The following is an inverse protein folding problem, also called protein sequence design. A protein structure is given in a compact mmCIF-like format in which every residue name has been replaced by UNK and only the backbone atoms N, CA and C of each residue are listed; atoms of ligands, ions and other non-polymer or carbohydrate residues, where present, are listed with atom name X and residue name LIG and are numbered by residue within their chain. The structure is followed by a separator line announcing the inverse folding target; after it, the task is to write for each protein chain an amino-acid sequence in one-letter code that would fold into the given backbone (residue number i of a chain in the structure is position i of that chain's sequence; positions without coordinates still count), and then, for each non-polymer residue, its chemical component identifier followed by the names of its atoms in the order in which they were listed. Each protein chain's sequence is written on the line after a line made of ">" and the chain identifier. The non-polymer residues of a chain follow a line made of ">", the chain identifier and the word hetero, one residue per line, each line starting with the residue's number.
data_IF_006222711370
#
_entry.id   IF_006222711370
#
_cell.length_a   1.000
_cell.length_b   1.000
_cell.length_c   1.000
_cell.angle_alpha   90.00
_cell.angle_beta   90.00
_cell.angle_gamma   90.00
#
_symmetry.space_group_name_H-M   'P 1'
#
loop_
_entity.id
_entity.type
_entity.pdbx_description
1 polymer ?
#
# COMPACT_ATOMS: atom_id res chain seq x y z
N UNK A 1 11.34 3.47 -16.54
CA UNK A 1 10.78 2.03 -15.47
C UNK A 1 9.50 3.20 -15.53
N UNK A 2 8.45 2.07 -15.38
CA UNK A 2 7.24 2.84 -14.41
C UNK A 2 7.32 3.17 -13.20
N UNK A 3 5.86 3.41 -12.59
CA UNK A 3 5.88 4.02 -11.34
C UNK A 3 5.80 2.74 -10.05
N UNK A 4 5.08 1.84 -10.74
CA UNK A 4 5.05 0.59 -10.25
C UNK A 4 6.18 -0.55 -10.35
N UNK A 5 7.17 -0.14 -11.10
CA UNK A 5 8.38 -0.97 -11.63
C UNK A 5 9.51 -0.19 -10.24
N UNK A 6 9.48 0.96 -10.16
CA UNK A 6 10.34 1.84 -9.31
C UNK A 6 9.66 1.33 -7.81
N UNK A 7 8.65 1.99 -7.49
CA UNK A 7 8.77 1.10 -6.15
C UNK A 7 8.74 -0.19 -5.79
N UNK A 8 8.20 -1.15 -6.78
CA UNK A 8 8.76 -3.00 -6.45
C UNK A 8 10.20 -2.75 -6.34
N UNK A 9 10.97 -1.95 -6.84
CA UNK A 9 12.48 -2.07 -7.19
C UNK A 9 13.11 -1.41 -5.44
N UNK A 10 12.11 -0.09 -5.57
CA UNK A 10 13.06 1.04 -4.32
C UNK A 10 12.78 1.01 -3.07
N UNK A 11 11.46 0.03 -2.75
CA UNK A 11 10.81 0.54 -1.53
C UNK A 11 11.14 -0.83 -1.06
N UNK A 12 12.73 -1.06 -0.27
CA UNK A 12 13.21 -1.95 0.26
C UNK A 12 12.60 -2.51 1.27
N UNK A 13 12.04 -2.39 1.93
CA UNK A 13 11.17 -2.40 3.08
C UNK A 13 10.09 -3.93 2.71
N UNK A 14 9.41 -3.25 1.71
CA UNK A 14 8.27 -3.73 1.30
C UNK A 14 8.67 -5.07 0.37
N UNK A 15 9.73 -4.72 -0.35
CA UNK A 15 10.43 -6.14 -0.75
C UNK A 15 10.82 -7.00 0.07
N UNK A 16 11.26 -6.71 1.09
CA UNK A 16 12.07 -7.80 1.89
C UNK A 16 10.80 -8.52 2.85
N UNK A 17 9.73 -7.99 2.71
CA UNK A 17 8.59 -8.83 3.33
C UNK A 17 7.74 -9.45 2.39
N UNK A 18 7.87 -9.58 1.04
CA UNK A 18 6.84 -10.01 -0.21
C UNK A 18 5.90 -9.04 -0.49
N UNK A 19 6.02 -7.93 -0.06
CA UNK A 19 4.96 -6.78 -0.78
C UNK A 19 4.88 -6.36 -2.22
N UNK A 20 4.39 -6.65 -3.17
CA UNK A 20 4.40 -6.33 -4.40
C UNK A 20 3.21 -5.55 -5.12
N UNK A 21 3.28 -4.50 -5.66
CA UNK A 21 2.67 -4.01 -6.32
C UNK A 21 2.28 -4.77 -8.09
N UNK A 22 0.94 -4.67 -8.13
CA UNK A 22 0.83 -5.78 -8.98
C UNK A 22 0.13 -4.74 -10.29
N UNK A 23 -0.80 -3.85 -9.89
CA UNK A 23 -1.21 -2.99 -10.97
C UNK A 23 -1.20 -1.05 -9.52
N UNK A 24 -1.10 -0.05 -10.99
CA UNK A 24 -1.25 1.30 -10.74
C UNK A 24 -1.67 1.70 -11.86
N UNK A 25 -2.71 3.01 -12.05
CA UNK A 25 -3.45 3.99 -12.43
C UNK A 25 -3.45 4.81 -12.13
N UNK A 26 -4.20 5.74 -12.43
CA UNK A 26 -4.47 6.89 -11.83
C UNK A 26 -5.65 6.99 -11.02
N UNK A 27 -4.88 7.17 -9.96
CA UNK A 27 -6.26 7.30 -8.47
C UNK A 27 -6.33 5.83 -7.78
N UNK A 28 -6.08 5.09 -8.75
CA UNK A 28 -5.88 3.53 -7.97
C UNK A 28 -4.36 2.50 -8.11
N UNK A 29 -4.41 1.68 -6.68
CA UNK A 29 -3.42 0.88 -7.05
C UNK A 29 -3.56 -0.32 -6.09
N UNK A 30 -3.08 -1.63 -6.56
CA UNK A 30 -2.89 -2.43 -5.63
C UNK A 30 -1.97 -3.51 -5.69
N UNK A 31 -1.95 -4.00 -4.25
CA UNK A 31 -0.27 -4.32 -3.95
C UNK A 31 -1.17 -5.74 -3.44
N UNK A 32 0.40 -6.76 -3.41
CA UNK A 32 -0.86 -8.03 -2.92
C UNK A 32 0.81 -8.88 -2.19
N UNK A 33 0.85 -10.18 -1.49
CA UNK A 33 1.09 -10.43 -0.45
C UNK A 33 0.88 -12.11 -0.05
N UNK A 34 1.66 -13.06 0.08
CA UNK A 34 1.49 -14.35 0.51
C UNK A 34 1.89 -14.28 2.21
N UNK A 35 0.86 -14.86 3.18
CA UNK A 35 1.66 -14.60 4.62
C UNK A 35 2.14 -15.77 4.53
N UNK A 36 3.53 -15.65 4.98
CA UNK A 36 4.25 -16.59 5.38
C UNK A 36 4.58 -16.85 6.79
N UNK A 37 5.31 -17.66 7.36
CA UNK A 37 5.77 -17.72 8.66
C UNK A 37 6.12 -16.72 9.33
N UNK A 38 7.34 -16.30 8.68
CA UNK A 38 8.47 -14.92 8.97
C UNK A 38 6.74 -13.54 9.34
N UNK A 39 5.93 -13.55 9.04
CA UNK A 39 5.19 -12.71 9.20
C UNK A 39 4.52 -12.79 10.12
N UNK A 40 4.30 -14.30 11.00
CA UNK A 40 3.54 -14.49 11.56
C UNK A 40 4.01 -13.81 13.36
N UNK A 41 2.67 -13.26 14.13
CA UNK A 41 3.25 -11.99 15.35
C UNK A 41 2.90 -13.54 16.90
N UNK A 42 3.32 -12.91 17.94
CA UNK A 42 3.11 -14.04 18.65
C UNK A 42 2.13 -14.90 19.10
N UNK A 43 0.89 -14.52 18.38
CA UNK A 43 -0.74 -14.96 18.27
C UNK A 43 -0.76 -16.12 17.14
N UNK A 44 0.38 -15.96 16.43
CA UNK A 44 0.44 -17.55 15.43
C UNK A 44 -0.47 -16.66 14.25
N UNK A 45 -0.68 -15.64 14.31
CA UNK A 45 -1.46 -15.03 13.08
C UNK A 45 -0.79 -13.74 12.38
N UNK A 46 -0.98 -13.39 10.97
CA UNK A 46 0.15 -12.04 10.64
C UNK A 46 0.06 -10.86 11.24
N UNK A 47 1.26 -10.46 11.34
CA UNK A 47 1.40 -9.37 12.43
C UNK A 47 0.94 -8.13 11.83
N UNK A 48 0.41 -7.31 12.59
CA UNK A 48 -0.40 -6.06 11.77
C UNK A 48 0.69 -5.15 11.10
N UNK A 49 1.76 -4.94 11.54
CA UNK A 49 2.66 -3.87 10.62
C UNK A 49 2.98 -4.76 9.32
N UNK A 50 2.77 -5.88 8.70
CA UNK A 50 2.85 -6.69 7.53
C UNK A 50 1.77 -5.92 6.72
N UNK A 51 0.29 -6.00 7.54
CA UNK A 51 -1.10 -6.03 6.96
C UNK A 51 -0.53 -4.04 6.45
N UNK A 52 -0.25 -3.13 7.71
CA UNK A 52 0.43 -1.61 6.67
C UNK A 52 0.98 -1.28 6.24
N UNK A 53 1.98 -2.41 6.55
CA UNK A 53 3.24 -2.30 5.03
C UNK A 53 2.50 -2.25 3.17
N UNK A 54 2.12 -3.46 3.63
CA UNK A 54 1.44 -3.80 2.07
C UNK A 54 0.25 -2.44 1.60
N UNK A 55 -0.84 -2.09 2.76
CA UNK A 55 -1.34 -0.95 2.34
C UNK A 55 -0.80 0.13 2.30
N UNK A 56 0.04 0.90 3.27
CA UNK A 56 0.94 1.31 2.57
C UNK A 56 1.77 1.81 1.25
N UNK A 57 2.47 0.45 1.20
CA UNK A 57 2.90 0.25 -0.40
C UNK A 57 1.52 0.83 -1.74
N UNK A 58 0.86 0.57 -1.69
CA UNK A 58 -0.40 0.68 -2.26
C UNK A 58 -0.88 2.57 -2.32
N UNK A 59 -0.93 3.13 -1.49
CA UNK A 59 -0.99 4.29 -1.18
C UNK A 59 -0.02 5.29 -1.38
N UNK A 60 1.23 4.84 -1.21
CA UNK A 60 2.19 5.44 -1.92
C UNK A 60 2.61 5.59 -3.85
N UNK A 61 1.88 4.27 -4.36
CA UNK A 61 1.82 4.24 -5.31
C UNK A 61 0.44 5.26 -6.38
N UNK A 62 -0.67 5.54 -5.03
CA UNK A 62 -1.61 6.18 -5.59
C UNK A 62 -0.90 8.38 -5.43
N UNK A 63 -0.76 7.97 -4.33
CA UNK A 63 0.05 9.35 -3.79
C UNK A 63 0.96 10.11 -4.50
N UNK A 64 1.75 9.23 -5.47
CA UNK A 64 3.06 9.84 -6.25
C UNK A 64 2.41 9.34 -7.73
N UNK A 65 1.23 9.03 -7.87
CA UNK A 65 0.87 8.73 -9.41
C UNK A 65 0.58 10.15 -10.10
N UNK A 66 0.43 11.35 -9.29
CA UNK A 66 0.56 12.31 -10.45
C UNK A 66 1.77 13.23 -9.93
N UNK A 67 3.17 12.49 -10.12
CA UNK A 67 4.71 12.86 -10.69
C UNK A 67 4.68 13.59 -9.84
N UNK A 68 4.58 14.27 -8.71
CA UNK A 68 5.15 14.93 -7.78
C UNK A 68 5.60 14.10 -6.39
N UNK A 69 6.73 14.01 -5.98
CA UNK A 69 7.31 13.59 -4.92
C UNK A 69 6.33 13.94 -3.41
N UNK A 70 5.68 12.69 -2.82
CA UNK A 70 4.18 12.53 -2.16
C UNK A 70 4.66 11.30 -1.15
N UNK A 71 4.95 11.75 0.24
CA UNK A 71 5.14 11.56 1.44
C UNK A 71 3.67 11.18 2.39
N UNK A 72 3.65 9.91 2.50
CA UNK A 72 2.26 10.03 3.98
C UNK A 72 2.83 10.73 4.89
N UNK A 73 2.06 11.33 5.51
CA UNK A 73 2.09 12.47 6.78
C UNK A 73 0.97 11.68 8.34
N UNK A 74 0.00 11.25 7.44
CA UNK A 74 -1.24 10.60 8.51
C UNK A 74 -2.04 9.65 8.32
N UNK A 75 -1.59 8.56 9.35
CA UNK A 75 -2.44 6.89 8.41
C UNK A 75 -3.27 6.69 10.15
N UNK A 76 -4.69 6.07 9.51
CA UNK A 76 -5.29 5.55 10.56
C UNK A 76 -5.74 3.87 9.92
N UNK A 77 -5.51 3.09 10.70
CA UNK A 77 -5.31 1.81 10.22
C UNK A 77 -6.52 0.97 11.61
N UNK A 78 -7.49 0.01 10.73
CA UNK A 78 -8.27 -0.88 11.49
C UNK A 78 -8.40 -2.06 11.09
N UNK A 79 -8.03 -3.09 11.96
CA UNK A 79 -7.66 -4.20 12.13
C UNK A 79 -9.19 -5.43 12.05
N UNK A 80 -9.66 -5.50 11.69
CA UNK A 80 -11.04 -6.18 11.45
C UNK A 80 -11.15 -7.36 11.65
N UNK A 81 -10.20 -8.10 11.03
CA UNK A 81 -9.62 -9.65 10.92
C UNK A 81 -8.74 -10.33 11.30
N UNK A 82 -8.04 -11.25 11.52
CA UNK A 82 -6.57 -11.74 11.35
C UNK A 82 -6.45 -12.16 10.24
N UNK A 83 -5.96 -12.15 9.43
CA UNK A 83 -4.80 -13.30 8.36
C UNK A 83 -4.23 -14.15 9.14
N UNK A 84 -4.20 -15.08 8.37
CA UNK A 84 -3.58 -16.76 8.64
C UNK A 84 -2.39 -16.88 7.82
N UNK A 85 -1.87 -17.77 8.21
CA UNK A 85 -0.73 -18.24 7.42
C UNK A 85 -1.27 -19.01 6.22
N UNK A 86 -0.52 -18.28 4.99
CA UNK A 86 -0.72 -18.87 3.44
C UNK A 86 -1.66 -17.69 3.06
N UNK A 87 -2.39 -17.40 4.13
CA UNK A 87 -3.44 -16.21 3.44
C UNK A 87 -3.11 -15.56 2.00
N UNK A 88 -4.22 -15.11 0.90
CA UNK A 88 -3.11 -14.25 0.21
C UNK A 88 -3.90 -12.79 0.26
N UNK A 89 -3.06 -11.90 0.59
CA UNK A 89 -4.00 -10.46 1.08
C UNK A 89 -3.57 -9.80 -0.76
N UNK A 90 -4.90 -8.89 -0.70
CA UNK A 90 -4.61 -7.77 -1.46
C UNK A 90 -5.28 -6.47 -0.98
N UNK A 91 -4.45 -5.34 -0.84
CA UNK A 91 -4.64 -4.36 -0.30
C UNK A 91 -4.74 -3.72 -1.69
N UNK A 92 -6.10 -2.65 -1.84
CA UNK A 92 -6.51 -1.63 -3.00
C UNK A 92 -6.28 -0.18 -2.60
N UNK A 93 -5.77 0.64 -2.85
CA UNK A 93 -5.92 1.94 -2.29
C UNK A 93 -6.60 2.64 -3.71
N UNK A 94 -7.39 3.74 -3.13
CA UNK A 94 -8.09 4.10 -4.19
C UNK A 94 -7.94 6.11 -3.24
N UNK A 95 -8.04 6.84 -4.58
CA UNK A 95 -7.92 8.21 -4.35
C UNK A 95 -9.19 9.19 -4.02
N UNK A 96 -9.56 9.16 -2.58
CA UNK A 96 -11.00 9.59 -2.14
C UNK A 96 -10.55 10.94 -2.38
N UNK A 97 -9.94 12.00 -2.36
CA UNK A 97 -9.89 13.65 -2.76
C UNK A 97 -8.34 13.96 -3.17
N UNK A 98 -8.41 14.50 -4.35
CA UNK A 98 -7.13 14.51 -4.58
C UNK A 98 -6.95 16.15 -4.49
N UNK A 99 -6.33 16.48 -3.14
CA UNK A 99 -5.72 17.88 -3.01
C UNK A 99 -4.45 18.26 -3.25
N UNK A 100 -4.95 19.30 -3.83
CA UNK A 100 -3.46 19.93 -4.52
C UNK A 100 -2.17 19.81 -3.62
N UNK A 101 -2.33 19.77 -2.19
CA UNK A 101 -0.86 19.79 -1.87
C UNK A 101 -1.17 18.03 -0.67
N UNK A 102 -2.09 17.61 0.02
CA UNK A 102 -2.70 17.08 0.74
C UNK A 102 -3.79 16.00 0.33
N UNK A 103 -3.35 15.04 -0.66
CA UNK A 103 -4.36 14.15 -0.97
C UNK A 103 -4.84 12.94 -0.24
N UNK A 104 -5.63 12.47 0.05
CA UNK A 104 -6.42 11.16 0.92
C UNK A 104 -6.77 10.14 -0.04
N UNK A 105 -6.33 8.95 1.08
CA UNK A 105 -6.65 7.77 0.41
C UNK A 105 -7.26 7.19 1.19
N UNK A 106 -8.28 5.63 0.60
CA UNK A 106 -8.61 5.12 1.50
C UNK A 106 -7.88 3.68 0.66
N UNK A 107 -7.71 2.68 1.68
CA UNK A 107 -7.25 1.12 1.42
C UNK A 107 -7.88 0.38 2.08
N UNK A 108 -8.16 -0.49 1.65
CA UNK A 108 -8.83 -2.12 2.11
C UNK A 108 -8.02 -2.74 1.60
N UNK A 109 -8.17 -4.04 2.76
CA UNK A 109 -7.08 -5.10 2.63
C UNK A 109 -8.14 -6.06 2.81
N UNK A 110 -8.34 -7.02 1.34
CA UNK A 110 -9.37 -8.71 1.86
C UNK A 110 -8.17 -9.77 1.52
N UNK A 111 -8.46 -10.67 2.09
CA UNK A 111 -8.02 -12.15 1.77
C UNK A 111 -8.39 -12.99 1.03
N UNK A 112 -8.00 -13.75 0.27
CA UNK A 112 -8.27 -14.69 -1.15
C UNK A 112 -9.79 -15.09 -1.12
N UNK A 113 -10.41 -15.15 0.13
CA UNK A 113 -12.18 -15.49 0.06
C UNK A 113 -12.84 -13.74 -0.31
N UNK A 114 -12.20 -12.66 -0.45
CA UNK A 114 -12.90 -11.69 -0.35
C UNK A 114 -13.18 -11.30 1.00
N UNK A 115 -13.15 -11.61 1.93
CA UNK A 115 -13.46 -11.12 3.59
C UNK A 115 -12.30 -9.99 3.73
N UNK A 116 -13.16 -9.35 4.40
CA UNK A 116 -12.08 -7.64 4.24
C UNK A 116 -11.71 -7.77 6.02
N UNK A 117 -9.99 -7.80 5.89
CA UNK A 117 -8.70 -7.73 6.89
C UNK A 117 -8.87 -6.50 8.02
N UNK A 118 -8.82 -5.29 7.17
CA UNK A 118 -8.39 -4.40 7.30
C UNK A 118 -8.91 -2.70 6.41
N UNK A 119 -8.99 -1.73 7.00
CA UNK A 119 -9.47 -0.37 6.86
C UNK A 119 -8.18 0.52 6.80
N UNK A 120 -7.71 1.07 5.99
CA UNK A 120 -6.69 2.33 6.37
C UNK A 120 -7.52 3.50 5.79
N UNK A 121 -6.90 5.20 6.05
CA UNK A 121 -7.11 5.92 5.79
C UNK A 121 -6.01 6.81 5.60
N UNK A 122 -5.13 7.23 4.83
CA UNK A 122 -4.08 8.16 4.89
C UNK A 122 -4.23 9.35 4.39
N UNK A 123 -3.51 10.47 4.64
CA UNK A 123 -3.48 11.55 4.17
C UNK A 123 -1.90 12.05 3.92
N UNK A 124 -1.55 12.62 2.75
CA UNK A 124 -0.06 12.66 2.32
C UNK A 124 0.12 14.08 2.36
N UNK A 125 1.28 14.40 1.94
CA UNK A 125 2.05 15.57 1.29
C UNK A 125 2.61 15.84 0.50
N UNK A 126 2.33 16.65 -0.47
CA UNK A 126 3.05 16.95 -1.78
C UNK A 126 4.37 17.55 -0.95
N UNK A 127 5.54 17.37 -1.64
CA UNK A 127 6.86 17.81 -1.31
C UNK A 127 7.29 18.63 -2.45
N UNK A 128 8.16 20.04 -2.58
CA UNK A 128 7.97 20.70 -3.45
C UNK A 128 9.15 20.14 -4.04
N UNK A 129 9.54 18.81 -5.27
CA UNK A 129 10.29 18.33 -5.99
C UNK A 129 9.74 17.04 -6.52
N UNK A 130 10.16 16.87 -7.87
CA UNK A 130 9.67 16.24 -9.00
C UNK A 130 10.11 14.72 -8.18
N UNK A 131 9.38 13.96 -8.41
CA UNK A 131 9.74 12.76 -7.94
C UNK A 131 10.03 11.91 -9.96
N UNK A 132 11.20 11.92 -10.12
CA UNK A 132 11.79 11.25 -11.50
C UNK A 132 11.57 9.97 -11.79
N UNK A 133 10.08 9.67 -12.18
CA UNK A 133 10.20 8.22 -12.90
C UNK A 133 9.75 8.88 -14.43
N UNK A 134 10.14 7.41 -15.75
CA UNK A 134 10.29 7.66 -16.81
C UNK A 134 8.95 7.58 -17.59
N UNK A 135 7.81 6.68 -16.81
CA UNK A 135 6.43 6.99 -16.90
C UNK A 135 5.92 6.33 -15.89
N UNK A 136 4.77 7.02 -15.42
CA UNK A 136 3.97 6.74 -14.08
C UNK A 136 3.12 5.80 -13.75
N UNK A 137 2.93 5.39 -14.81
CA UNK A 137 1.61 4.19 -15.35
C UNK A 137 2.11 3.27 -16.29
#
# INVERSE_FOLDING_TARGET
>A
MTLLERLNTTDRFAASIGARLTEVREGYAKAELTVEERHLNGAGVCQGGVIYTLADLSFAAVANGHGVLTLGISNTVTFLKSAQLGDHLTAECRETFDHHRLPYCDMQIHNQHGELLACMTGLACRVKKDFEFDALM
#
